data_IF_369824482572
#
_entry.id   IF_369824482572
#
_cell.length_a   1.000
_cell.length_b   1.000
_cell.length_c   1.000
_cell.angle_alpha   90.00
_cell.angle_beta   90.00
_cell.angle_gamma   90.00
#
_symmetry.space_group_name_H-M   'P 1'
#
loop_
_entity.id
_entity.type
_entity.pdbx_description
1 polymer ?
#
# COMPACT_ATOMS: atom_id res chain seq x y z
N UNK A 1 -15.55 -10.22 -5.38
CA UNK A 1 -15.27 -10.28 -4.19
C UNK A 1 -16.19 -10.05 -3.14
N UNK A 2 -16.49 -8.59 -3.55
CA UNK A 2 -17.40 -8.07 -2.64
C UNK A 2 -18.93 -8.53 -2.50
N UNK A 3 -19.57 -8.48 -3.99
CA UNK A 3 -20.68 -9.39 -4.73
C UNK A 3 -20.65 -10.79 -4.21
N UNK A 4 -19.88 -11.37 -4.25
CA UNK A 4 -19.46 -12.93 -3.51
C UNK A 4 -20.17 -13.29 -2.23
N UNK A 5 -19.44 -12.20 -1.47
CA UNK A 5 -19.91 -12.19 0.11
C UNK A 5 -21.14 -11.71 0.47
N UNK A 6 -21.58 -10.80 -0.55
CA UNK A 6 -22.58 -10.06 -0.31
C UNK A 6 -24.34 -11.39 -0.35
N UNK A 7 -23.82 -12.18 -1.50
CA UNK A 7 -24.97 -12.90 -1.32
C UNK A 7 -24.64 -13.86 -0.84
N UNK A 8 -22.97 -14.58 -0.28
CA UNK A 8 -23.28 -15.59 0.89
C UNK A 8 -24.15 -15.30 1.73
N UNK A 9 -23.77 -13.95 2.57
CA UNK A 9 -24.79 -13.31 3.51
C UNK A 9 -26.28 -13.54 3.31
N UNK A 10 -26.52 -13.37 2.26
CA UNK A 10 -28.10 -13.43 1.48
C UNK A 10 -28.08 -15.01 1.37
N UNK A 11 -27.85 -15.64 2.02
CA UNK A 11 -28.21 -17.18 2.26
C UNK A 11 -27.76 -18.19 1.06
N UNK A 12 -27.02 -17.90 0.13
CA UNK A 12 -25.84 -18.88 -0.90
C UNK A 12 -25.58 -19.39 -0.27
N UNK A 13 -25.15 -20.79 -0.96
CA UNK A 13 -24.20 -21.96 -0.27
C UNK A 13 -22.61 -20.95 -1.01
N UNK A 14 -21.88 -21.33 -0.60
CA UNK A 14 -20.90 -21.61 -1.23
C UNK A 14 -20.83 -22.17 -2.72
N UNK A 15 -21.20 -23.89 -2.82
CA UNK A 15 -21.29 -24.31 -4.45
C UNK A 15 -22.09 -23.41 -5.17
N UNK A 16 -23.06 -22.64 -4.93
CA UNK A 16 -23.87 -21.88 -5.91
C UNK A 16 -23.01 -20.48 -6.13
N UNK A 17 -21.94 -20.29 -5.26
CA UNK A 17 -21.29 -19.01 -5.90
C UNK A 17 -20.28 -19.40 -6.65
N UNK A 18 -19.47 -20.56 -6.32
CA UNK A 18 -18.45 -21.68 -6.86
C UNK A 18 -18.99 -21.68 -8.67
N UNK A 19 -20.54 -22.15 -8.87
CA UNK A 19 -20.90 -22.25 -10.14
C UNK A 19 -20.92 -21.07 -10.71
N UNK A 20 -22.11 -20.23 -10.40
CA UNK A 20 -22.56 -19.10 -10.78
C UNK A 20 -21.50 -18.07 -11.12
N UNK A 21 -20.18 -17.73 -10.58
CA UNK A 21 -19.07 -16.99 -10.90
C UNK A 21 -18.26 -17.79 -11.32
N UNK A 22 -17.93 -18.95 -11.39
CA UNK A 22 -16.58 -19.48 -12.19
C UNK A 22 -15.84 -19.72 -11.41
N UNK A 23 -16.12 -19.49 -9.97
CA UNK A 23 -14.68 -19.57 -8.92
C UNK A 23 -14.45 -20.40 -8.09
N UNK A 24 -13.19 -21.07 -8.21
CA UNK A 24 -12.74 -22.31 -6.90
C UNK A 24 -13.52 -21.73 -5.52
N UNK A 25 -14.13 -23.05 -4.95
CA UNK A 25 -14.48 -23.09 -3.37
C UNK A 25 -13.82 -22.57 -2.66
N UNK A 26 -12.29 -22.69 -2.74
CA UNK A 26 -11.14 -22.15 -2.26
C UNK A 26 -10.70 -21.02 -2.01
N UNK A 27 -11.09 -20.38 -3.36
CA UNK A 27 -11.34 -19.03 -3.61
C UNK A 27 -12.35 -18.02 -2.35
N UNK A 28 -13.70 -18.93 -3.04
CA UNK A 28 -14.89 -18.51 -2.16
C UNK A 28 -14.31 -18.41 -0.65
N UNK A 29 -14.38 -19.78 0.31
CA UNK A 29 -14.00 -19.88 1.35
C UNK A 29 -12.82 -19.23 1.71
N UNK A 30 -11.63 -18.79 0.67
CA UNK A 30 -10.74 -18.09 1.54
C UNK A 30 -11.76 -16.84 1.42
N UNK A 31 -12.06 -15.65 0.51
CA UNK A 31 -12.81 -14.43 0.75
C UNK A 31 -13.94 -14.65 2.05
N UNK A 32 -14.79 -15.20 1.98
CA UNK A 32 -15.73 -15.58 3.59
C UNK A 32 -14.65 -15.24 4.72
N UNK A 33 -14.00 -16.41 5.08
CA UNK A 33 -12.73 -16.37 6.21
C UNK A 33 -11.99 -14.87 5.87
N UNK A 34 -11.69 -14.58 4.73
CA UNK A 34 -11.06 -12.97 5.10
C UNK A 34 -12.12 -11.80 5.37
N UNK A 35 -13.45 -11.75 5.08
CA UNK A 35 -14.39 -11.19 5.44
C UNK A 35 -14.87 -10.98 6.94
N UNK A 36 -15.42 -12.53 7.57
CA UNK A 36 -15.43 -12.59 9.04
C UNK A 36 -14.18 -12.24 9.87
N UNK A 37 -13.10 -12.49 9.48
CA UNK A 37 -12.03 -11.76 9.85
C UNK A 37 -11.60 -10.02 10.47
N UNK A 38 -12.72 -9.68 9.58
CA UNK A 38 -12.58 -7.94 9.11
C UNK A 38 -11.20 -7.74 8.42
N UNK A 39 -10.88 -8.64 7.76
CA UNK A 39 -9.89 -8.32 6.74
C UNK A 39 -10.13 -7.61 5.50
N UNK A 40 -11.15 -8.49 5.16
CA UNK A 40 -11.58 -8.11 3.35
C UNK A 40 -13.09 -7.38 3.67
N UNK A 41 -12.06 -5.23 3.70
CA UNK A 41 -13.28 -4.31 3.73
C UNK A 41 -13.40 -4.35 2.26
N UNK A 42 -14.57 -3.70 2.43
CA UNK A 42 -15.80 -3.20 0.81
C UNK A 42 -14.45 -2.07 0.53
N UNK A 43 -14.23 -2.09 -1.05
CA UNK A 43 -13.10 -1.29 -1.68
C UNK A 43 -13.50 -0.07 -1.51
N UNK A 44 -13.22 1.09 -1.07
CA UNK A 44 -13.20 2.14 -0.56
C UNK A 44 -11.88 2.63 -1.78
N UNK A 45 -12.85 3.40 -2.78
CA UNK A 45 -11.97 4.04 -3.69
C UNK A 45 -11.38 5.40 -3.41
N UNK A 46 -12.01 6.21 -2.69
CA UNK A 46 -11.20 7.10 -1.84
C UNK A 46 -10.89 8.23 -3.28
N UNK A 47 -11.68 8.23 -4.11
CA UNK A 47 -11.20 8.97 -5.06
C UNK A 47 -10.93 10.34 -4.85
N UNK A 48 -11.48 11.26 -3.83
CA UNK A 48 -10.77 12.60 -3.67
C UNK A 48 -9.26 12.52 -3.06
N UNK A 49 -8.78 11.40 -2.63
CA UNK A 49 -7.33 11.67 -2.46
C UNK A 49 -6.58 11.80 -4.22
N UNK A 50 -6.97 11.46 -4.83
CA UNK A 50 -6.24 11.74 -5.87
C UNK A 50 -6.90 12.91 -6.69
N UNK A 51 -7.39 13.63 -6.60
CA UNK A 51 -7.83 15.08 -7.01
C UNK A 51 -7.99 16.26 -5.82
N UNK A 52 -7.31 16.06 -4.80
CA UNK A 52 -7.60 17.20 -3.79
C UNK A 52 -6.34 17.90 -3.85
N UNK A 53 -6.69 18.86 -3.31
CA UNK A 53 -5.35 19.83 -3.29
C UNK A 53 -4.81 19.58 -1.93
N UNK A 54 -3.37 19.70 -1.98
CA UNK A 54 -2.74 19.47 -0.63
C UNK A 54 -2.24 20.51 -0.32
N UNK A 55 -2.49 20.86 1.11
CA UNK A 55 -1.93 21.73 2.30
C UNK A 55 -0.85 22.13 2.09
N UNK A 56 -0.44 23.89 2.04
CA UNK A 56 1.20 24.32 1.75
C UNK A 56 1.70 23.47 3.26
N UNK A 57 2.24 22.55 3.33
CA UNK A 57 3.63 21.40 4.27
C UNK A 57 4.46 21.89 4.75
N UNK A 58 5.69 22.16 5.78
CA UNK A 58 6.80 22.58 5.57
C UNK A 58 7.78 21.27 5.16
N UNK A 59 9.34 21.62 4.87
CA UNK A 59 9.87 20.65 4.33
C UNK A 59 9.88 19.11 5.27
N UNK A 60 10.16 19.60 6.49
CA UNK A 60 10.22 18.51 7.78
C UNK A 60 8.99 18.08 7.76
N UNK A 61 7.68 18.42 8.11
CA UNK A 61 5.94 18.11 8.07
C UNK A 61 6.10 16.94 6.95
N UNK A 62 6.78 17.21 5.85
CA UNK A 62 6.86 16.33 4.54
C UNK A 62 7.24 15.02 4.40
N UNK A 63 8.14 14.75 5.27
CA UNK A 63 9.51 14.02 4.95
C UNK A 63 8.79 13.22 6.78
N UNK A 64 8.66 13.84 7.91
CA UNK A 64 8.01 13.04 8.93
C UNK A 64 6.67 11.92 8.18
N UNK A 65 5.79 12.76 7.12
CA UNK A 65 4.76 12.29 6.78
C UNK A 65 4.99 10.76 6.02
N UNK A 66 6.23 11.23 4.86
CA UNK A 66 6.67 10.10 4.14
C UNK A 66 7.32 9.18 5.18
N UNK A 67 7.99 9.55 6.05
CA UNK A 67 8.56 8.55 7.17
C UNK A 67 7.46 7.26 7.62
N UNK A 68 6.28 8.06 8.60
CA UNK A 68 5.14 6.99 8.98
C UNK A 68 4.70 6.33 7.72
N UNK A 69 4.24 6.76 6.29
CA UNK A 69 3.91 6.00 5.57
C UNK A 69 4.85 4.61 5.26
N UNK A 70 6.08 4.73 5.30
CA UNK A 70 6.89 3.55 5.40
C UNK A 70 6.58 2.84 6.55
N UNK A 71 6.59 3.37 7.82
CA UNK A 71 6.64 2.72 8.71
C UNK A 71 5.21 1.96 9.05
N UNK A 72 4.13 2.46 8.16
CA UNK A 72 2.77 1.46 7.80
C UNK A 72 2.73 0.64 7.13
N UNK A 73 3.74 0.24 6.18
CA UNK A 73 4.05 -0.51 5.17
C UNK A 73 3.30 -0.24 4.13
N UNK A 74 3.71 0.98 3.53
CA UNK A 74 3.09 2.28 2.23
C UNK A 74 1.45 2.15 2.18
N UNK A 75 1.22 1.81 3.49
CA UNK A 75 -0.22 2.44 3.25
C UNK A 75 -1.02 4.08 2.89
N UNK A 76 -0.57 3.91 1.44
CA UNK A 76 -0.79 6.13 1.28
C UNK A 76 -2.22 6.72 0.98
N UNK A 77 -3.23 5.18 1.22
CA UNK A 77 -4.55 5.73 1.11
C UNK A 77 -5.22 6.18 2.34
N UNK A 78 -5.14 5.64 3.38
CA UNK A 78 -5.12 6.03 4.87
C UNK A 78 -3.95 7.29 5.67
N UNK A 79 -2.79 7.28 5.24
CA UNK A 79 -1.90 8.48 5.17
C UNK A 79 -2.36 9.70 4.05
N UNK A 80 -2.90 9.25 3.11
CA UNK A 80 -3.60 10.72 2.60
C UNK A 80 -4.68 10.95 3.63
N UNK A 81 -6.00 10.50 3.29
CA UNK A 81 -6.86 10.54 4.90
C UNK A 81 -6.70 11.32 5.95
N UNK A 82 -4.99 10.89 6.53
CA UNK A 82 -5.45 11.45 7.82
C UNK A 82 -4.62 12.93 7.69
N UNK A 83 -4.07 13.18 6.55
CA UNK A 83 -3.21 14.33 6.78
C UNK A 83 -4.04 15.10 5.99
N UNK A 84 -5.03 15.18 4.57
CA UNK A 84 -5.54 15.44 3.69
C UNK A 84 -4.94 15.49 2.60
N UNK A 85 -3.70 14.69 2.52
CA UNK A 85 -2.63 14.81 1.19
C UNK A 85 -2.48 14.52 0.07
N UNK A 86 -3.03 14.97 -1.36
CA UNK A 86 -3.02 14.23 -2.71
C UNK A 86 -1.90 13.23 -2.57
N UNK A 87 -2.31 11.78 -3.33
CA UNK A 87 -1.84 10.74 -3.31
C UNK A 87 -0.75 10.94 -4.21
N UNK A 88 -0.49 11.30 -5.37
CA UNK A 88 0.47 11.62 -6.22
C UNK A 88 1.56 12.38 -5.06
N UNK A 89 1.69 13.65 -4.30
CA UNK A 89 2.40 14.23 -3.52
C UNK A 89 3.06 13.53 -2.19
N UNK A 90 2.12 12.34 -1.85
CA UNK A 90 2.82 11.53 -0.55
C UNK A 90 3.90 10.59 -1.32
N UNK A 91 3.11 10.07 -2.53
CA UNK A 91 4.53 9.54 -3.50
C UNK A 91 5.37 9.91 -3.94
N UNK A 92 5.03 11.27 -4.15
CA UNK A 92 6.35 11.72 -4.22
C UNK A 92 7.94 12.22 -3.30
N UNK A 93 6.38 12.68 -2.04
CA UNK A 93 7.81 12.81 -0.60
C UNK A 93 7.88 11.74 -0.19
N UNK A 94 7.21 9.89 -0.46
CA UNK A 94 8.44 8.65 0.21
C UNK A 94 9.16 8.53 -0.92
N UNK A 95 9.24 8.39 -2.48
CA UNK A 95 10.31 8.15 -3.17
C UNK A 95 11.52 9.24 -2.49
N UNK A 96 11.40 10.11 -2.38
CA UNK A 96 12.31 11.55 -2.16
C UNK A 96 13.10 10.99 -0.79
N UNK A 97 12.20 10.87 0.30
CA UNK A 97 12.78 10.74 1.60
C UNK A 97 13.58 9.07 1.32
N UNK A 98 12.92 8.16 0.88
CA UNK A 98 13.98 6.93 0.43
C UNK A 98 15.17 6.77 -0.32
N UNK A 99 15.46 7.86 -1.34
CA UNK A 99 16.54 8.49 -2.19
C UNK A 99 17.29 8.68 -1.00
N UNK A 100 17.39 9.73 -0.06
CA UNK A 100 17.75 10.31 1.08
C UNK A 100 18.30 10.02 1.71
N UNK A 101 18.12 8.86 2.47
CA UNK A 101 18.35 7.59 2.88
C UNK A 101 19.36 6.91 2.54
N UNK A 102 19.07 6.48 1.58
CA UNK A 102 20.02 5.60 0.31
C UNK A 102 21.09 6.52 0.29
N UNK A 103 20.96 7.98 0.05
CA UNK A 103 22.59 8.70 -0.37
C UNK A 103 22.55 8.60 0.71
N UNK A 104 22.93 9.38 2.44
CA UNK A 104 23.05 9.16 3.41
C UNK A 104 24.03 7.59 3.91
N UNK A 105 23.24 6.66 3.38
CA UNK A 105 23.60 5.72 3.41
C UNK A 105 25.19 5.08 3.08
N UNK A 106 25.27 4.80 1.50
CA UNK A 106 26.13 5.64 0.53
C UNK A 106 27.39 6.46 1.20
N UNK A 107 26.88 7.98 1.33
CA UNK A 107 28.09 8.54 1.78
C UNK A 107 28.82 8.18 3.14
N UNK A 108 28.04 7.51 3.39
CA UNK A 108 28.47 6.96 5.68
C UNK A 108 29.38 5.94 5.17
N UNK A 109 29.42 4.97 3.93
CA UNK A 109 29.60 3.97 4.13
C UNK A 109 31.58 3.60 4.16
N UNK A 110 31.73 3.19 4.78
CA UNK A 110 33.14 3.30 5.01
C UNK A 110 34.56 2.24 4.59
N UNK A 111 33.49 1.99 3.41
CA UNK A 111 34.22 0.55 2.28
C UNK A 111 33.43 0.63 0.45
N UNK A 112 34.27 0.44 -0.61
CA UNK A 112 34.03 0.53 -1.44
C UNK A 112 32.58 -0.90 -1.42
N UNK A 113 33.22 -1.94 -0.56
CA UNK A 113 32.04 -3.19 -0.76
C UNK A 113 30.71 -2.94 0.12
N UNK A 114 31.30 -2.17 0.79
CA UNK A 114 29.83 -1.66 1.69
C UNK A 114 28.54 -1.20 0.70
N UNK A 115 29.14 -0.17 -0.41
CA UNK A 115 28.11 1.01 -0.81
C UNK A 115 28.18 -0.07 -2.30
N UNK A 116 28.66 -1.27 -2.58
CA UNK A 116 28.05 -1.82 -3.73
C UNK A 116 26.57 -2.67 -3.50
N UNK A 117 26.90 -3.60 -1.97
CA UNK A 117 26.12 -3.52 -1.49
C UNK A 117 24.84 -3.38 -1.23
N UNK A 118 24.82 -2.14 -1.17
CA UNK A 118 23.93 -1.20 -0.77
C UNK A 118 23.08 -0.90 -2.08
N UNK A 119 24.11 -0.64 -2.74
CA UNK A 119 23.47 -0.72 -4.35
C UNK A 119 22.83 -1.93 -5.01
N UNK A 120 23.35 -3.03 -4.76
CA UNK A 120 22.67 -4.08 -4.96
C UNK A 120 21.51 -4.48 -4.39
N UNK A 121 21.42 -4.35 -3.38
CA UNK A 121 20.00 -4.41 -2.59
C UNK A 121 18.88 -3.42 -3.27
N UNK A 122 19.04 -2.26 -3.53
CA UNK A 122 18.13 -1.47 -4.39
C UNK A 122 17.85 -1.79 -6.07
N UNK A 123 18.95 -2.08 -6.35
CA UNK A 123 18.37 -2.73 -7.98
C UNK A 123 17.86 -3.96 -8.14
N UNK A 124 17.65 -5.12 -6.84
CA UNK A 124 16.77 -6.27 -6.75
C UNK A 124 15.31 -5.20 -6.41
N UNK A 125 15.25 -4.36 -5.52
CA UNK A 125 13.98 -3.87 -4.60
C UNK A 125 13.66 -3.33 -6.39
N UNK A 126 13.85 -2.83 -7.21
CA UNK A 126 13.53 -2.19 -8.65
C UNK A 126 12.59 -3.63 -9.45
N UNK A 127 13.57 -4.46 -9.32
CA UNK A 127 12.90 -5.82 -10.01
C UNK A 127 11.86 -6.60 -10.07
N UNK A 128 11.56 -6.49 -8.37
CA UNK A 128 9.76 -6.92 -7.96
C UNK A 128 8.82 -6.33 -7.85
N UNK A 129 9.27 -5.16 -8.88
CA UNK A 129 7.94 -4.16 -8.81
C UNK A 129 7.55 -4.31 -10.25
#
# INVERSE_FOLDING_TARGET
KQKVINEYLAGKSTRQLEIEYLISKNVVKNWIYQYNKGILKEYDPKGEIYSMRSPKLSKETKMSIAKECIEKGKNYKDICTKYGVKYSNLYSWVINYEKKQITNEINSASSEKERYEILLKLKNKEIEL
#
